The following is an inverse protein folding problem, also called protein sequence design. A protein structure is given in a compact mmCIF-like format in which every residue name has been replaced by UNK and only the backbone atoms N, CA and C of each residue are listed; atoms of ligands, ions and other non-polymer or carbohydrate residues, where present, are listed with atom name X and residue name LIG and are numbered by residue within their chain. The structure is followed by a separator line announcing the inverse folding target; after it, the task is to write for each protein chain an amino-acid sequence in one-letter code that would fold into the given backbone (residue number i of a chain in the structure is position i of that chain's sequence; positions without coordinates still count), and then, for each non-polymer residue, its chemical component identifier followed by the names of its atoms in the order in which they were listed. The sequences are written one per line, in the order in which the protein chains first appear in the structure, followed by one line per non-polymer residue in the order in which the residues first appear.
data_IF_835985486615
#
_entry.id   IF_835985486615
#
_cell.length_a   1.000
_cell.length_b   1.000
_cell.length_c   1.000
_cell.angle_alpha   90.00
_cell.angle_beta   90.00
_cell.angle_gamma   90.00
#
_symmetry.space_group_name_H-M   'P 1'
#
loop_
_entity.id
_entity.type
_entity.pdbx_description
1 polymer ?
#
# COMPACT_ATOMS: atom_id res chain seq x y z
N UNK A 1 59.95 -27.66 -14.11
CA UNK A 1 60.55 -25.88 -13.70
C UNK A 1 58.77 -25.51 -12.99
N UNK A 2 59.31 -24.95 -11.91
CA UNK A 2 58.50 -24.22 -10.92
C UNK A 2 57.82 -22.47 -11.83
N UNK A 3 56.25 -22.88 -11.93
CA UNK A 3 55.45 -21.72 -11.47
C UNK A 3 53.92 -21.78 -11.00
N UNK A 4 53.45 -23.02 -10.87
CA UNK A 4 52.19 -23.10 -10.23
C UNK A 4 51.75 -23.53 -8.67
N UNK A 5 52.88 -22.98 -7.83
CA UNK A 5 52.79 -23.27 -6.61
C UNK A 5 53.35 -22.30 -6.18
N UNK A 6 52.11 -21.26 -5.75
CA UNK A 6 52.74 -20.21 -4.90
C UNK A 6 51.65 -19.10 -4.14
N UNK A 7 49.97 -19.73 -4.43
CA UNK A 7 49.08 -19.12 -3.68
C UNK A 7 48.62 -19.86 -2.70
N UNK A 8 49.10 -20.09 -1.69
CA UNK A 8 48.51 -20.34 -0.44
C UNK A 8 47.44 -19.13 -0.07
N UNK A 9 46.74 -19.72 -0.25
CA UNK A 9 45.12 -18.36 0.73
C UNK A 9 45.61 -18.77 2.26
N UNK A 10 46.71 -18.09 3.01
CA UNK A 10 47.23 -17.88 4.23
C UNK A 10 45.54 -16.96 5.29
N UNK A 11 44.86 -17.37 5.64
CA UNK A 11 44.45 -16.59 7.04
C UNK A 11 42.83 -16.02 6.25
N UNK A 12 42.19 -16.41 6.35
CA UNK A 12 40.57 -16.05 6.92
C UNK A 12 40.69 -16.64 8.22
N UNK A 13 40.84 -15.73 8.93
CA UNK A 13 40.39 -16.10 10.75
C UNK A 13 38.52 -16.46 10.62
N UNK A 14 38.53 -17.98 11.51
CA UNK A 14 37.35 -18.55 11.56
C UNK A 14 36.78 -17.57 12.60
N UNK A 15 35.83 -16.68 12.34
CA UNK A 15 34.79 -16.01 12.77
C UNK A 15 34.34 -16.84 14.31
N UNK A 16 34.56 -16.50 15.38
CA UNK A 16 33.41 -16.98 16.58
C UNK A 16 32.38 -16.79 16.04
N UNK A 17 31.14 -17.58 16.88
CA UNK A 17 29.53 -18.07 16.77
C UNK A 17 29.20 -15.94 16.92
N UNK A 18 29.81 -15.24 17.98
CA UNK A 18 29.51 -13.88 18.05
C UNK A 18 30.15 -13.26 17.12
N UNK A 19 31.14 -13.70 15.97
CA UNK A 19 31.92 -12.87 15.24
C UNK A 19 30.64 -13.00 14.09
N UNK A 20 30.47 -14.13 14.01
CA UNK A 20 29.18 -14.80 12.51
C UNK A 20 28.20 -13.61 12.86
N UNK A 21 27.60 -13.59 13.54
CA UNK A 21 26.62 -12.43 14.48
C UNK A 21 26.43 -11.18 14.26
N UNK A 22 27.45 -10.76 14.43
CA UNK A 22 27.88 -9.53 14.18
C UNK A 22 28.12 -9.34 13.24
N UNK A 23 28.97 -9.84 11.92
CA UNK A 23 29.18 -9.77 10.64
C UNK A 23 27.85 -10.02 9.43
N UNK A 24 26.97 -10.61 10.24
CA UNK A 24 25.48 -11.06 9.49
C UNK A 24 24.59 -9.96 9.73
N UNK A 25 24.30 -9.56 11.03
CA UNK A 25 23.99 -8.40 11.55
C UNK A 25 24.14 -6.95 10.37
N UNK A 26 25.30 -6.83 11.01
CA UNK A 26 26.40 -5.63 10.31
C UNK A 26 26.01 -5.45 8.81
N UNK A 27 26.43 -6.80 7.77
CA UNK A 27 26.03 -6.83 7.00
C UNK A 27 24.56 -6.44 6.50
N UNK A 28 23.77 -7.32 7.11
CA UNK A 28 22.07 -7.36 7.15
C UNK A 28 21.64 -5.66 7.13
N UNK A 29 22.20 -4.97 8.25
CA UNK A 29 21.87 -3.49 8.36
C UNK A 29 22.19 -2.71 7.27
N UNK A 30 23.60 -3.10 6.55
CA UNK A 30 24.23 -2.01 5.63
C UNK A 30 23.91 -2.48 4.03
N UNK A 31 23.08 -3.73 4.24
CA UNK A 31 22.36 -4.05 2.80
C UNK A 31 21.20 -3.07 3.01
N UNK A 32 20.26 -3.43 3.48
CA UNK A 32 19.13 -3.07 3.94
C UNK A 32 19.34 -1.56 3.69
N UNK A 33 20.53 -0.95 4.06
CA UNK A 33 20.62 0.62 4.64
C UNK A 33 20.51 1.28 2.84
N UNK A 34 21.31 0.60 2.52
CA UNK A 34 21.84 0.48 1.05
C UNK A 34 20.59 0.59 0.15
N UNK A 35 19.70 -0.43 0.45
CA UNK A 35 18.57 -0.41 -0.76
C UNK A 35 17.80 0.86 -0.31
N UNK A 36 17.21 1.01 1.51
CA UNK A 36 16.71 1.71 1.58
C UNK A 36 16.90 3.43 0.73
N UNK A 37 18.29 3.48 0.87
CA UNK A 37 18.63 4.71 0.38
C UNK A 37 19.14 5.30 -1.26
N UNK A 38 18.74 3.98 -2.18
CA UNK A 38 18.51 3.73 -3.35
C UNK A 38 16.96 3.87 -4.05
N UNK A 39 16.15 3.17 -3.11
CA UNK A 39 14.91 3.37 -2.91
C UNK A 39 14.19 5.31 -2.25
N UNK A 40 15.15 5.71 -1.93
CA UNK A 40 15.40 7.31 -1.16
C UNK A 40 16.39 8.08 -2.26
N UNK A 41 16.22 7.91 -3.33
CA UNK A 41 17.22 8.84 -3.93
C UNK A 41 16.10 9.58 -4.93
N UNK A 42 16.23 10.81 -4.46
CA UNK A 42 15.73 11.99 -5.37
C UNK A 42 15.71 12.54 -6.51
N UNK A 43 15.58 11.91 -7.19
CA UNK A 43 15.70 11.77 -8.76
C UNK A 43 14.18 13.46 -9.10
N UNK A 44 15.54 14.30 -8.80
CA UNK A 44 14.77 15.27 -9.30
C UNK A 44 14.49 15.95 -11.32
N UNK A 45 14.67 14.66 -12.06
CA UNK A 45 14.80 14.84 -13.32
C UNK A 45 13.40 14.93 -13.82
N UNK A 46 12.11 14.92 -13.46
CA UNK A 46 10.87 15.07 -14.23
C UNK A 46 10.25 16.63 -12.71
N UNK A 47 10.30 17.67 -14.00
CA UNK A 47 9.71 19.06 -13.15
C UNK A 47 8.04 18.94 -12.35
N UNK A 48 7.86 17.88 -11.56
CA UNK A 48 6.35 17.25 -10.98
C UNK A 48 6.35 17.50 -9.59
N UNK A 49 5.84 18.38 -8.67
CA UNK A 49 5.96 18.67 -7.47
C UNK A 49 5.15 17.24 -6.88
N UNK A 50 5.77 17.04 -5.64
CA UNK A 50 5.36 16.06 -5.01
C UNK A 50 4.19 16.48 -4.14
N UNK A 51 3.28 15.62 -3.92
CA UNK A 51 1.82 15.83 -3.22
C UNK A 51 2.18 15.97 -1.41
N UNK A 52 2.13 17.08 -0.76
CA UNK A 52 1.84 16.92 0.46
C UNK A 52 1.02 16.01 1.58
N UNK A 53 1.59 15.41 2.38
CA UNK A 53 1.05 13.93 3.36
C UNK A 53 0.15 14.76 4.26
N UNK A 54 -1.37 14.47 3.22
CA UNK A 54 -2.47 15.01 4.18
C UNK A 54 -2.76 14.39 5.40
N UNK A 55 -3.42 14.84 6.74
CA UNK A 55 -3.79 14.05 7.87
C UNK A 55 -5.26 13.77 7.69
N UNK A 56 -4.76 12.69 6.65
CA UNK A 56 -6.72 12.04 5.91
C UNK A 56 -7.26 11.51 7.63
N UNK A 57 -8.39 11.31 7.91
CA UNK A 57 -9.05 10.41 9.05
C UNK A 57 -9.02 9.39 9.05
N UNK A 58 -8.68 8.32 8.18
CA UNK A 58 -8.52 7.15 7.80
C UNK A 58 -6.48 7.05 7.48
N UNK A 59 -6.03 7.59 8.23
CA UNK A 59 -4.45 7.04 7.80
C UNK A 59 -4.00 6.25 9.23
N UNK A 60 -4.27 6.53 10.24
CA UNK A 60 -3.81 5.53 11.36
C UNK A 60 -4.21 3.99 11.16
N UNK A 61 -3.90 3.11 11.93
CA UNK A 61 -3.67 2.07 11.87
C UNK A 61 -4.98 1.29 12.13
N UNK A 62 -5.80 2.06 13.22
CA UNK A 62 -6.80 1.65 13.39
C UNK A 62 -7.84 2.60 12.96
N UNK A 63 -7.71 3.46 12.56
CA UNK A 63 -8.77 4.36 11.63
C UNK A 63 -9.44 3.77 10.39
N UNK A 64 -11.03 4.36 10.49
CA UNK A 64 -11.71 3.54 9.62
C UNK A 64 -12.06 5.04 8.42
N UNK A 65 -12.32 4.68 7.20
CA UNK A 65 -12.99 5.23 6.59
C UNK A 65 -13.86 6.38 6.93
N UNK A 66 -14.65 7.44 7.24
CA UNK A 66 -15.18 8.71 7.23
C UNK A 66 -16.40 8.48 5.99
N UNK A 67 -17.32 7.33 6.45
CA UNK A 67 -18.29 6.50 5.62
C UNK A 67 -19.24 7.91 5.04
N UNK A 68 -19.11 9.24 6.07
CA UNK A 68 -20.34 10.45 5.75
C UNK A 68 -19.56 10.91 4.68
N UNK A 69 -17.99 11.14 4.64
CA UNK A 69 -17.16 12.01 3.65
C UNK A 69 -17.42 10.83 2.17
N UNK A 70 -17.47 9.38 2.37
CA UNK A 70 -17.71 8.45 1.57
C UNK A 70 -19.15 8.71 0.19
N UNK A 71 -19.88 9.17 1.29
CA UNK A 71 -21.17 9.30 0.94
C UNK A 71 -21.54 10.83 0.09
N UNK A 72 -21.12 12.03 0.36
CA UNK A 72 -20.84 12.80 -0.05
C UNK A 72 -19.83 13.28 -1.20
N UNK A 73 -18.32 12.28 -0.77
CA UNK A 73 -17.61 12.34 -2.30
C UNK A 73 -18.39 11.48 -3.53
N UNK A 74 -19.14 10.50 -3.12
CA UNK A 74 -20.24 9.76 -4.35
C UNK A 74 -20.83 10.84 -4.59
N UNK A 75 -21.76 11.66 -3.76
CA UNK A 75 -22.52 12.75 -4.78
C UNK A 75 -21.58 13.83 -5.42
N UNK A 76 -20.48 14.37 -4.81
CA UNK A 76 -19.21 14.92 -5.73
C UNK A 76 -18.70 14.04 -7.45
N UNK A 77 -18.71 12.97 -7.31
CA UNK A 77 -18.43 12.23 -8.46
C UNK A 77 -19.29 11.64 -9.18
N UNK A 78 -21.05 11.65 -8.98
CA UNK A 78 -22.03 11.33 -9.22
C UNK A 78 -22.32 12.96 -10.38
N UNK A 79 -22.01 13.71 -10.04
CA UNK A 79 -22.59 15.44 -10.38
C UNK A 79 -21.12 15.88 -10.97
N UNK A 80 -20.12 15.96 -10.97
CA UNK A 80 -18.85 16.61 -12.02
C UNK A 80 -18.55 15.69 -12.80
N UNK A 81 -18.03 14.16 -11.67
CA UNK A 81 -17.07 13.22 -12.60
C UNK A 81 -17.45 12.57 -13.86
N UNK A 82 -18.79 11.89 -13.11
CA UNK A 82 -19.42 10.51 -14.20
C UNK A 82 -20.04 11.15 -15.69
N UNK A 83 -19.87 12.39 -15.76
CA UNK A 83 -19.96 12.99 -16.67
C UNK A 83 -18.91 12.44 -18.16
N UNK A 84 -17.37 12.06 -17.57
CA UNK A 84 -16.41 12.21 -18.34
C UNK A 84 -15.61 10.95 -17.78
N UNK A 85 -15.93 10.38 -16.50
CA UNK A 85 -14.98 9.32 -15.75
C UNK A 85 -15.91 8.22 -15.75
N UNK A 86 -15.29 6.93 -16.18
CA UNK A 86 -16.13 5.41 -15.92
C UNK A 86 -15.64 4.97 -14.80
N UNK A 87 -16.85 4.17 -14.01
CA UNK A 87 -15.89 3.35 -13.01
C UNK A 87 -16.83 2.26 -12.60
N UNK A 88 -16.09 1.55 -14.26
CA UNK A 88 -16.34 -0.11 -14.55
C UNK A 88 -16.59 -1.49 -13.18
N UNK A 89 -15.69 -0.67 -12.20
CA UNK A 89 -15.58 -2.06 -11.30
C UNK A 89 -16.50 -1.77 -9.74
N UNK A 90 -17.41 -0.58 -9.89
CA UNK A 90 -18.26 -0.55 -9.14
C UNK A 90 -19.90 -0.55 -9.25
N UNK A 91 -20.61 -1.42 -8.29
CA UNK A 91 -21.92 -1.98 -9.33
C UNK A 91 -22.72 -1.08 -7.54
N UNK A 92 -24.28 -0.44 -7.85
CA UNK A 92 -24.86 -0.31 -6.88
C UNK A 92 -24.92 -1.10 -5.39
N UNK A 93 -25.01 -2.33 -5.87
CA UNK A 93 -24.90 -3.03 -4.36
C UNK A 93 -23.83 -3.07 -3.76
N UNK A 94 -22.80 -2.34 -3.95
CA UNK A 94 -21.65 -1.90 -3.41
C UNK A 94 -21.58 -0.83 -2.40
N UNK A 95 -22.81 -0.01 -2.67
CA UNK A 95 -23.11 1.46 -1.76
C UNK A 95 -24.71 0.62 -0.63
N UNK A 96 -25.00 -0.34 -0.73
CA UNK A 96 -25.62 -0.72 0.35
C UNK A 96 -25.40 -1.53 1.59
N UNK A 97 -25.42 -0.96 2.98
CA UNK A 97 -24.54 -0.85 4.15
C UNK A 97 -23.20 0.13 4.31
N UNK A 98 -22.46 0.28 3.09
CA UNK A 98 -21.69 1.28 3.00
C UNK A 98 -22.05 2.40 3.62
N UNK A 99 -22.36 3.20 2.39
CA UNK A 99 -22.61 4.32 2.95
C UNK A 99 -24.62 5.01 2.54
N UNK A 100 -25.43 3.99 1.69
CA UNK A 100 -26.62 3.91 1.24
C UNK A 100 -27.28 2.87 2.49
N UNK A 101 -28.76 2.97 2.25
CA UNK A 101 -29.91 1.90 3.09
C UNK A 101 -29.78 1.11 1.54
N UNK A 102 -30.73 0.14 1.53
CA UNK A 102 -30.65 -0.73 0.32
C UNK A 102 -31.76 -0.16 -0.19
N UNK A 103 -32.67 0.84 0.16
CA UNK A 103 -33.89 1.53 -0.47
C UNK A 103 -33.33 2.68 -1.39
N UNK A 104 -32.71 3.66 -0.42
CA UNK A 104 -31.64 4.10 -1.41
C UNK A 104 -30.93 4.24 -2.52
N UNK A 105 -30.45 3.12 -2.26
CA UNK A 105 -29.45 2.08 -3.62
C UNK A 105 -30.28 1.88 -4.71
N UNK A 106 -31.34 1.52 -4.39
CA UNK A 106 -32.29 0.82 -4.89
C UNK A 106 -32.60 2.05 -6.09
N UNK A 107 -33.01 3.36 -5.17
CA UNK A 107 -33.43 4.51 -5.76
C UNK A 107 -32.89 4.93 -6.68
N UNK A 108 -31.49 4.89 -6.30
CA UNK A 108 -30.40 5.79 -7.16
C UNK A 108 -30.08 4.46 -8.57
N UNK A 109 -29.83 3.58 -8.10
CA UNK A 109 -30.29 2.60 -9.13
C UNK A 109 -31.33 2.79 -10.42
N UNK A 110 -32.29 3.37 -9.42
CA UNK A 110 -33.31 3.15 -10.82
C UNK A 110 -33.61 4.40 -11.75
N UNK A 111 -32.37 5.42 -11.76
CA UNK A 111 -32.68 6.80 -11.93
C UNK A 111 -31.85 6.51 -13.39
N UNK A 112 -31.37 5.42 -13.83
CA UNK A 112 -30.32 5.13 -14.91
C UNK A 112 -31.20 4.10 -15.98
N UNK A 113 -31.18 4.32 -17.15
CA UNK A 113 -31.90 3.50 -17.73
C UNK A 113 -31.15 2.16 -18.84
N UNK A 114 -30.86 1.04 -18.43
CA UNK A 114 -30.11 0.06 -19.03
C UNK A 114 -30.62 -0.89 -19.77
N UNK A 115 -29.67 -0.64 -21.23
CA UNK A 115 -30.30 -1.24 -22.20
C UNK A 115 -30.62 -2.65 -22.11
N UNK A 116 -31.49 -3.47 -22.29
CA UNK A 116 -31.69 -5.24 -22.47
C UNK A 116 -32.47 -5.68 -23.76
N UNK A 117 -32.19 -6.72 -23.91
CA UNK A 117 -32.89 -7.14 -24.95
C UNK A 117 -34.33 -7.85 -24.26
N UNK A 118 -35.36 -7.48 -24.99
CA UNK A 118 -36.72 -8.21 -24.58
C UNK A 118 -36.74 -9.76 -24.75
N UNK A 119 -38.50 -10.23 -24.42
CA UNK A 119 -38.51 -11.35 -24.85
C UNK A 119 -38.79 -12.07 -26.38
N UNK A 120 -39.11 -11.33 -27.24
CA UNK A 120 -39.40 -10.56 -28.79
C UNK A 120 -37.92 -10.99 -29.21
N UNK A 121 -36.78 -10.37 -28.73
CA UNK A 121 -35.32 -10.37 -29.37
C UNK A 121 -35.45 -9.12 -29.94
N UNK A 122 -35.84 -7.73 -29.13
CA UNK A 122 -36.05 -6.71 -29.76
C UNK A 122 -35.63 -5.73 -28.35
N UNK A 123 -34.38 -4.95 -28.76
CA UNK A 123 -33.93 -3.20 -27.89
C UNK A 123 -34.83 -3.36 -26.93
N UNK A 124 -34.77 -2.98 -26.06
CA UNK A 124 -35.51 -2.44 -24.55
C UNK A 124 -34.54 -1.85 -24.10
N UNK A 125 -35.58 -0.84 -22.97
CA UNK A 125 -34.66 -0.30 -21.85
C UNK A 125 -35.63 -0.78 -20.77
N UNK A 126 -34.44 -0.85 -19.42
CA UNK A 126 -35.25 -0.76 -18.27
C UNK A 126 -34.72 -0.57 -17.01
N UNK A 127 -35.64 0.09 -15.99
CA UNK A 127 -34.55 0.66 -14.76
C UNK A 127 -33.16 0.28 -14.48
N UNK A 128 -32.02 0.56 -13.70
CA UNK A 128 -31.31 0.33 -13.50
C UNK A 128 -31.62 -0.62 -11.80
N UNK A 129 -31.01 -1.86 -11.72
CA UNK A 129 -30.73 -2.57 -10.68
C UNK A 129 -29.28 -2.68 -9.39
N UNK A 130 -29.61 -3.15 -8.46
CA UNK A 130 -28.37 -2.80 -7.86
C UNK A 130 -27.22 -3.37 -7.86
N UNK A 131 -27.62 -4.98 -8.80
CA UNK A 131 -26.79 -5.74 -9.85
C UNK A 131 -25.96 -4.83 -10.95
N UNK A 132 -26.68 -3.56 -11.24
CA UNK A 132 -25.55 -3.38 -12.65
C UNK A 132 -24.48 -2.25 -11.94
N UNK A 133 -23.63 -1.94 -13.10
CA UNK A 133 -22.97 -1.21 -12.90
C UNK A 133 -23.12 0.09 -13.15
N UNK A 134 -21.97 1.46 -12.93
CA UNK A 134 -21.90 2.58 -12.74
C UNK A 134 -22.52 3.15 -14.72
N UNK A 135 -23.14 3.73 -14.51
CA UNK A 135 -23.12 4.20 -16.37
C UNK A 135 -21.81 4.49 -16.85
N UNK A 136 -20.98 4.24 -17.98
CA UNK A 136 -19.87 4.68 -18.67
C UNK A 136 -20.37 5.73 -19.58
N UNK A 137 -19.85 6.50 -19.43
CA UNK A 137 -20.13 8.18 -19.85
C UNK A 137 -19.86 7.75 -21.54
N UNK A 138 -19.03 7.26 -21.92
CA UNK A 138 -18.51 6.98 -23.17
C UNK A 138 -18.72 5.05 -23.74
N UNK A 139 -19.51 4.70 -24.75
CA UNK A 139 -19.35 3.73 -25.41
C UNK A 139 -18.05 2.63 -26.07
N UNK A 140 -16.97 3.88 -25.98
CA UNK A 140 -15.81 3.02 -25.94
C UNK A 140 -14.75 4.05 -26.10
N UNK A 141 -13.35 3.92 -26.03
CA UNK A 141 -12.21 4.98 -26.10
C UNK A 141 -11.96 5.62 -27.12
N UNK A 142 -12.75 5.45 -28.19
CA UNK A 142 -12.41 6.97 -29.23
C UNK A 142 -13.50 7.90 -29.04
N UNK A 143 -14.56 7.45 -28.47
CA UNK A 143 -15.57 8.24 -28.55
C UNK A 143 -15.17 8.97 -27.36
N UNK A 144 -14.73 8.95 -26.26
CA UNK A 144 -14.04 9.20 -25.08
C UNK A 144 -12.97 10.37 -25.32
N UNK A 145 -11.88 10.09 -26.40
CA UNK A 145 -10.84 10.96 -26.92
C UNK A 145 -11.58 11.92 -27.84
N UNK A 146 -12.08 11.45 -28.50
CA UNK A 146 -13.15 13.09 -29.48
C UNK A 146 -13.66 13.81 -28.97
N UNK A 147 -14.44 13.31 -27.19
CA UNK A 147 -15.03 14.52 -26.55
C UNK A 147 -13.71 15.34 -26.08
N UNK A 148 -12.69 14.70 -25.66
CA UNK A 148 -11.77 15.38 -24.63
C UNK A 148 -10.59 15.69 -25.45
N UNK A 149 -10.98 16.11 -26.40
CA UNK A 149 -9.60 17.08 -27.51
C UNK A 149 -8.15 16.13 -27.11
N UNK A 150 -8.51 14.57 -27.53
CA UNK A 150 -7.88 13.27 -28.09
C UNK A 150 -7.50 12.75 -26.64
N UNK A 151 -7.28 12.99 -25.51
CA UNK A 151 -6.97 12.46 -24.45
C UNK A 151 -8.12 11.59 -24.24
N UNK A 152 -8.29 10.40 -23.64
CA UNK A 152 -9.09 9.38 -22.78
C UNK A 152 -8.94 10.09 -21.41
N UNK A 153 -9.83 10.31 -20.67
CA UNK A 153 -10.52 10.01 -19.47
C UNK A 153 -9.92 8.39 -18.59
N UNK A 154 -9.28 8.24 -17.31
CA UNK A 154 -9.22 7.77 -17.26
C UNK A 154 -10.03 7.28 -15.90
N UNK A 155 -10.46 5.66 -16.34
CA UNK A 155 -11.76 5.37 -15.42
C UNK A 155 -11.16 4.83 -13.50
N UNK A 156 -11.86 5.53 -12.80
CA UNK A 156 -12.09 6.20 -11.49
C UNK A 156 -11.94 5.02 -10.33
N UNK A 157 -12.04 3.60 -10.52
CA UNK A 157 -12.56 2.75 -9.67
C UNK A 157 -11.12 2.40 -9.09
N UNK A 158 -9.95 2.15 -9.63
CA UNK A 158 -8.90 1.99 -8.87
C UNK A 158 -7.82 3.11 -8.58
N UNK A 159 -8.48 4.36 -8.86
CA UNK A 159 -7.66 5.55 -9.19
C UNK A 159 -6.91 6.14 -7.49
N UNK A 160 -7.21 5.62 -6.71
CA UNK A 160 -6.83 5.99 -5.39
C UNK A 160 -5.58 4.99 -4.90
N UNK A 161 -5.03 3.80 -5.77
CA UNK A 161 -4.09 2.99 -6.04
C UNK A 161 -3.15 3.11 -7.05
N UNK A 162 -3.90 3.59 -8.50
CA UNK A 162 -3.50 3.36 -9.56
C UNK A 162 -2.19 5.03 -9.46
N UNK A 163 -1.97 5.87 -8.92
CA UNK A 163 -1.22 6.66 -8.86
C UNK A 163 -0.33 6.89 -7.34
N UNK A 164 0.75 7.67 -7.39
CA UNK A 164 1.81 7.65 -6.33
C UNK A 164 0.74 8.49 -5.34
N UNK A 165 1.53 8.19 -4.22
CA UNK A 165 0.61 8.85 -2.84
C UNK A 165 -0.71 9.10 -2.83
N UNK A 166 -1.44 8.05 -3.65
CA UNK A 166 -3.25 8.14 -4.27
C UNK A 166 -3.71 9.45 -3.39
N UNK A 167 -4.25 9.23 -2.29
CA UNK A 167 -5.61 10.42 -1.87
C UNK A 167 -4.84 11.91 -2.09
N UNK A 168 -3.56 11.57 -1.79
CA UNK A 168 -2.69 12.81 -1.32
C UNK A 168 -2.59 13.55 -2.61
N UNK A 169 -2.69 12.90 -3.85
CA UNK A 169 -1.86 13.45 -5.59
C UNK A 169 -3.61 13.78 -5.67
N UNK A 170 -5.01 12.85 -5.64
CA UNK A 170 -5.95 12.83 -5.93
C UNK A 170 -6.26 14.36 -5.55
N UNK A 171 -6.02 14.79 -4.38
CA UNK A 171 -6.90 16.13 -3.40
C UNK A 171 -6.14 17.34 -4.09
N UNK A 172 -4.30 17.04 -4.12
CA UNK A 172 -3.34 18.12 -4.46
C UNK A 172 -3.81 18.33 -5.90
N UNK A 173 -4.21 17.18 -6.71
CA UNK A 173 -4.68 17.51 -8.37
C UNK A 173 -5.62 18.38 -8.77
N UNK A 174 -7.03 17.78 -7.68
CA UNK A 174 -8.15 18.52 -7.77
C UNK A 174 -7.94 20.29 -7.07
N UNK A 175 -7.32 20.55 -6.38
CA UNK A 175 -6.87 21.85 -5.86
C UNK A 175 -5.92 22.54 -6.67
N UNK A 176 -4.92 21.85 -7.09
CA UNK A 176 -3.48 22.76 -7.78
C UNK A 176 -3.90 23.49 -9.01
N UNK A 177 -4.85 23.74 -9.14
CA UNK A 177 -5.26 24.83 -10.65
C UNK A 177 -5.23 25.96 -10.11
N UNK A 178 -5.04 27.23 -11.32
CA UNK A 178 -4.68 28.33 -10.92
C UNK A 178 -3.57 28.70 -10.59
N UNK A 179 -2.44 27.93 -11.08
CA UNK A 179 -1.50 28.62 -11.29
C UNK A 179 -0.87 29.66 -12.43
N UNK A 180 -0.05 30.37 -12.72
CA UNK A 180 0.40 30.86 -13.99
C UNK A 180 1.23 29.88 -14.80
N UNK A 181 1.23 29.77 -15.51
CA UNK A 181 2.47 28.78 -16.07
C UNK A 181 3.41 28.96 -16.74
N UNK A 182 4.16 28.28 -15.66
CA UNK A 182 6.10 28.97 -15.74
C UNK A 182 6.35 29.07 -17.05
N UNK A 183 7.27 30.23 -16.92
CA UNK A 183 8.22 30.43 -18.40
C UNK A 183 8.77 28.80 -18.56
N UNK A 184 8.61 28.88 -19.78
CA UNK A 184 9.24 27.52 -20.89
C UNK A 184 8.69 26.57 -20.79
N UNK A 185 7.79 26.32 -20.12
CA UNK A 185 6.07 25.35 -20.42
C UNK A 185 5.50 25.70 -21.19
N UNK A 186 5.40 24.72 -22.22
CA UNK A 186 4.56 24.74 -23.41
C UNK A 186 3.12 24.20 -23.10
N UNK A 187 2.27 25.06 -22.97
CA UNK A 187 0.57 24.56 -22.75
C UNK A 187 -0.16 24.67 -23.64
N UNK A 188 0.06 23.13 -24.83
CA UNK A 188 -1.10 23.62 -25.61
C UNK A 188 -2.35 23.78 -25.53
N UNK A 189 -3.24 24.47 -26.94
CA UNK A 189 -4.56 25.12 -26.68
C UNK A 189 -5.64 23.90 -26.17
N UNK A 190 -6.18 23.78 -25.45
CA UNK A 190 -6.92 23.14 -24.82
C UNK A 190 -6.54 22.44 -23.65
N UNK A 191 -5.81 22.46 -23.44
CA UNK A 191 -4.54 21.98 -21.88
C UNK A 191 -4.48 22.71 -20.78
N UNK A 192 -4.41 22.37 -19.57
CA UNK A 192 -4.40 23.12 -18.27
C UNK A 192 -2.91 22.62 -17.62
N UNK A 193 -2.23 23.82 -17.01
CA UNK A 193 -1.51 23.54 -15.86
C UNK A 193 -1.32 23.38 -14.69
N UNK A 194 -1.12 22.00 -14.17
CA UNK A 194 -1.47 21.31 -13.26
C UNK A 194 0.52 20.64 -12.63
N UNK A 195 0.35 21.72 -10.99
CA UNK A 195 2.17 21.39 -11.15
C UNK A 195 2.21 19.88 -10.63
N UNK A 196 1.02 19.31 -9.96
CA UNK A 196 1.19 17.65 -9.90
C UNK A 196 1.29 17.21 -10.92
N UNK A 197 0.45 17.38 -11.96
CA UNK A 197 0.60 16.23 -13.31
C UNK A 197 1.81 15.91 -13.69
N UNK A 198 2.15 14.76 -13.76
CA UNK A 198 3.15 13.54 -14.22
C UNK A 198 3.44 14.04 -15.48
N UNK A 199 4.21 14.31 -16.26
CA UNK A 199 4.76 14.43 -17.85
C UNK A 199 3.71 15.81 -18.39
N UNK A 200 5.22 17.10 -17.60
CA UNK A 200 5.56 18.07 -17.71
C UNK A 200 4.11 19.09 -17.61
N UNK A 201 3.32 18.61 -16.46
CA UNK A 201 2.78 19.67 -15.55
C UNK A 201 1.42 19.87 -16.50
N UNK A 202 1.09 19.27 -17.86
CA UNK A 202 0.13 19.44 -18.73
C UNK A 202 -0.64 18.89 -19.08
N UNK A 203 -1.85 18.92 -18.53
CA UNK A 203 -3.27 18.16 -18.12
C UNK A 203 -4.13 18.62 -19.09
N UNK A 204 -4.96 17.78 -19.84
CA UNK A 204 -6.00 17.40 -20.83
C UNK A 204 -7.24 18.10 -19.85
N UNK A 205 -7.27 17.67 -18.54
CA UNK A 205 -8.46 17.96 -17.65
C UNK A 205 -8.74 19.69 -17.30
N UNK A 206 -9.57 20.12 -17.61
CA UNK A 206 -9.61 21.34 -16.89
C UNK A 206 -9.82 21.71 -15.25
N UNK A 207 -9.94 22.35 -14.94
CA UNK A 207 -9.93 22.97 -13.64
C UNK A 207 -12.12 22.40 -13.41
N UNK A 208 -12.27 21.24 -12.23
CA UNK A 208 -13.80 20.64 -12.33
C UNK A 208 -14.72 21.04 -11.57
N UNK A 209 -13.42 21.31 -10.02
CA UNK A 209 -14.19 21.89 -8.36
C UNK A 209 -14.03 23.19 -8.70
N UNK A 210 -15.50 23.78 -8.32
CA UNK A 210 -15.01 25.30 -7.69
C UNK A 210 -16.06 25.53 -6.62
N UNK A 211 -16.13 26.30 -5.75
CA UNK A 211 -16.20 26.59 -4.68
C UNK A 211 -18.45 26.61 -4.82
N UNK A 212 -19.09 26.16 -4.18
CA UNK A 212 -20.66 26.00 -4.17
C UNK A 212 -20.73 25.53 -5.95
N UNK A 213 -20.09 24.56 -6.15
CA UNK A 213 -19.88 23.65 -7.52
C UNK A 213 -21.09 22.56 -7.16
N UNK A 214 -21.64 22.54 -6.11
CA UNK A 214 -22.83 21.28 -6.16
C UNK A 214 -23.04 21.97 -4.42
N UNK A 215 -24.87 21.09 -4.49
CA UNK A 215 -24.97 21.21 -2.95
C UNK A 215 -25.17 19.66 -2.35
N UNK A 216 -24.31 19.77 -1.33
CA UNK A 216 -24.38 18.30 -0.68
C UNK A 216 -26.05 18.34 0.34
N UNK A 217 -26.46 17.27 0.10
CA UNK A 217 -27.85 16.38 0.91
C UNK A 217 -27.97 16.88 2.47
N UNK A 218 -26.30 16.81 2.88
CA UNK A 218 -26.18 17.43 4.23
C UNK A 218 -26.07 18.58 4.96
N UNK A 219 -25.92 19.58 4.07
CA UNK A 219 -25.82 20.86 4.01
C UNK A 219 -24.36 21.19 4.83
N UNK A 220 -23.31 20.25 4.60
CA UNK A 220 -22.14 20.88 4.76
C UNK A 220 -22.11 22.07 3.30
N UNK A 221 -20.93 22.80 3.76
CA UNK A 221 -20.51 23.92 2.70
C UNK A 221 -19.47 23.21 2.01
N UNK A 222 -20.02 23.21 0.05
CA UNK A 222 -19.25 22.70 -0.52
C UNK A 222 -18.21 23.66 -1.44
N UNK A 223 -17.46 23.90 -0.36
CA UNK A 223 -16.06 24.72 -0.88
C UNK A 223 -15.54 23.35 -1.96
N UNK A 224 -14.40 24.29 -2.55
CA UNK A 224 -13.61 23.38 -3.94
C UNK A 224 -12.68 22.17 -2.95
N UNK A 225 -12.28 22.65 -1.44
CA UNK A 225 -10.90 21.60 -0.81
C UNK A 225 -12.18 21.24 -0.18
N UNK A 226 -13.64 20.92 0.19
CA UNK A 226 -14.00 19.99 0.87
C UNK A 226 -14.60 19.08 -0.15
N UNK A 227 -15.13 19.22 -1.55
CA UNK A 227 -15.35 18.40 -2.08
C UNK A 227 -13.98 17.88 -3.00
N UNK A 228 -13.16 18.48 -2.88
CA UNK A 228 -11.69 17.36 -3.28
C UNK A 228 -11.47 16.31 -1.82
N UNK A 229 -11.67 16.76 -1.03
CA UNK A 229 -11.41 15.90 0.08
C UNK A 229 -12.15 14.69 0.15
N UNK A 230 -14.19 14.98 0.21
CA UNK A 230 -14.95 13.70 -0.39
C UNK A 230 -14.61 12.88 -1.24
N UNK A 231 -14.32 14.22 -2.39
CA UNK A 231 -14.23 12.76 -3.80
C UNK A 231 -12.82 11.54 -3.44
N UNK A 232 -11.85 12.41 -3.09
CA UNK A 232 -10.66 11.69 -2.51
C UNK A 232 -10.82 10.09 -1.88
N UNK A 233 -11.91 11.02 -0.69
CA UNK A 233 -12.22 9.45 0.14
C UNK A 233 -13.08 8.26 -0.24
N UNK A 234 -13.45 8.72 -1.33
CA UNK A 234 -14.81 8.30 -2.05
C UNK A 234 -13.84 7.09 -2.88
N UNK A 235 -13.07 7.88 -3.73
CA UNK A 235 -12.20 7.39 -4.73
C UNK A 235 -11.47 6.21 -3.65
N UNK A 236 -10.56 6.35 -2.42
CA UNK A 236 -10.49 5.70 -1.61
C UNK A 236 -10.63 4.70 -1.47
N UNK A 237 -12.27 4.76 -0.95
CA UNK A 237 -13.26 3.59 -0.89
C UNK A 237 -13.38 2.70 -1.84
N UNK A 238 -13.45 3.22 -3.17
CA UNK A 238 -13.64 2.67 -4.51
C UNK A 238 -12.68 1.88 -5.18
N UNK A 239 -11.56 1.84 -4.22
CA UNK A 239 -10.62 0.85 -4.67
C UNK A 239 -10.22 0.13 -3.75
N UNK A 240 -10.80 0.40 -2.51
CA UNK A 240 -10.52 -0.56 -1.43
C UNK A 240 -11.66 -0.84 -0.27
N UNK A 241 -12.75 -1.49 -0.80
CA UNK A 241 -13.89 -1.63 -0.34
C UNK A 241 -13.81 -2.06 1.28
N UNK A 242 -12.38 -3.17 1.09
CA UNK A 242 -12.33 -4.25 2.69
C UNK A 242 -11.71 -3.33 3.48
N UNK A 243 -11.16 -1.83 3.37
CA UNK A 243 -10.15 -1.08 3.91
C UNK A 243 -10.60 -1.04 5.57
N UNK A 244 -11.62 -1.29 6.10
CA UNK A 244 -12.23 -1.19 7.28
C UNK A 244 -11.82 -2.63 8.00
N UNK A 245 -12.79 -3.30 6.93
CA UNK A 245 -12.57 -4.80 7.35
C UNK A 245 -10.59 -5.56 7.31
N UNK A 246 -10.18 -4.84 6.66
CA UNK A 246 -8.38 -5.41 6.70
C UNK A 246 -8.23 -4.54 8.00
N UNK A 247 -8.36 -3.57 8.26
CA UNK A 247 -7.51 -3.03 10.04
C UNK A 247 -8.24 -4.01 10.91
N UNK A 248 -9.65 -4.71 10.64
CA UNK A 248 -10.36 -4.92 11.92
C UNK A 248 -9.65 -6.10 11.83
N UNK A 249 -9.58 -6.91 10.37
CA UNK A 249 -8.52 -8.36 10.70
C UNK A 249 -7.29 -8.10 11.45
N UNK A 250 -6.69 -6.99 10.70
CA UNK A 250 -5.07 -6.54 11.44
C UNK A 250 -4.80 -6.58 13.28
N UNK A 251 -6.39 -5.66 13.50
CA UNK A 251 -6.46 -5.38 14.90
C UNK A 251 -6.45 -7.13 15.40
N UNK A 252 -7.41 -8.02 15.34
CA UNK A 252 -7.59 -9.01 15.59
C UNK A 252 -6.37 -9.94 15.43
N UNK A 253 -5.44 -9.91 14.57
CA UNK A 253 -4.05 -10.37 14.29
C UNK A 253 -3.40 -10.30 15.51
N UNK A 254 -3.32 -9.14 14.95
CA UNK A 254 -2.30 -7.96 16.19
C UNK A 254 -2.21 -8.39 17.81
N UNK A 255 -3.67 -8.91 18.21
CA UNK A 255 -4.13 -9.96 19.51
C UNK A 255 -3.65 -10.77 19.67
N UNK A 256 -3.85 -11.51 18.08
CA UNK A 256 -3.41 -13.23 18.39
C UNK A 256 -2.45 -13.57 18.44
N UNK A 257 -1.35 -12.55 17.62
CA UNK A 257 0.06 -13.17 17.08
C UNK A 257 0.87 -13.23 18.47
N UNK A 258 0.64 -12.36 19.39
CA UNK A 258 1.93 -12.02 20.10
C UNK A 258 1.30 -13.55 21.13
N UNK A 259 0.29 -13.32 21.41
CA UNK A 259 -0.67 -14.70 22.42
C UNK A 259 0.21 -16.08 22.27
N UNK A 260 -0.34 -16.70 20.70
CA UNK A 260 0.16 -17.92 20.21
C UNK A 260 1.76 -17.77 20.16
N UNK A 261 2.27 -16.93 19.77
CA UNK A 261 3.64 -16.64 19.80
C UNK A 261 4.58 -16.98 21.46
N UNK A 262 4.13 -16.12 22.28
CA UNK A 262 4.35 -16.64 23.86
C UNK A 262 4.21 -18.25 24.07
N UNK A 263 3.10 -18.61 23.59
CA UNK A 263 2.97 -20.08 23.66
C UNK A 263 3.87 -20.99 23.49
N UNK A 264 4.16 -20.60 21.87
CA UNK A 264 5.38 -21.30 20.78
C UNK A 264 6.48 -21.57 21.87
N UNK A 265 6.90 -20.37 22.22
CA UNK A 265 8.42 -20.00 23.22
C UNK A 265 8.83 -20.19 23.82
N UNK A 266 7.03 -20.11 24.87
CA UNK A 266 7.09 -20.98 25.86
C UNK A 266 7.37 -22.83 26.16
N UNK A 267 7.04 -23.24 25.04
CA UNK A 267 6.92 -24.77 24.11
C UNK A 267 7.73 -24.94 24.02
N UNK A 268 8.87 -24.11 23.08
CA UNK A 268 9.94 -24.29 22.65
C UNK A 268 11.18 -24.04 24.10
N UNK A 269 10.79 -23.32 24.91
CA UNK A 269 11.66 -23.12 25.79
C UNK A 269 11.92 -24.60 26.60
N UNK A 270 10.62 -24.88 27.39
CA UNK A 270 10.22 -26.25 27.83
C UNK A 270 10.67 -27.62 27.18
N UNK A 271 10.65 -27.82 25.88
CA UNK A 271 11.05 -28.71 25.39
C UNK A 271 12.71 -29.02 25.17
N UNK A 272 13.37 -28.14 24.97
CA UNK A 272 14.90 -27.51 25.04
C UNK A 272 15.59 -27.23 26.08
N UNK A 273 14.62 -27.47 27.76
CA UNK A 273 14.91 -27.54 28.81
C UNK A 273 16.58 -29.05 28.84
N UNK A 274 15.73 -30.21 28.36
CA UNK A 274 16.90 -30.88 28.78
C UNK A 274 17.91 -30.92 28.07
N UNK A 275 18.50 -30.67 26.65
CA UNK A 275 19.67 -29.98 26.26
C UNK A 275 20.39 -29.05 26.50
N UNK A 276 19.17 -27.87 26.89
CA UNK A 276 20.17 -26.70 27.55
C UNK A 276 20.78 -27.21 29.08
N UNK A 277 20.37 -27.69 29.65
CA UNK A 277 20.72 -28.41 30.65
C UNK A 277 21.65 -29.25 31.34
N UNK A 278 22.01 -29.49 30.00
CA UNK A 278 22.79 -30.98 29.67
C UNK A 278 24.38 -30.57 30.40
N UNK A 279 24.59 -31.53 30.64
CA UNK A 279 26.25 -31.15 31.52
C UNK A 279 27.51 -31.95 30.98
N UNK A 280 28.53 -31.65 30.34
CA UNK A 280 29.15 -32.51 29.55
C UNK A 280 30.24 -32.74 30.36
N UNK A 281 30.46 -34.06 30.86
CA UNK A 281 31.94 -34.28 31.51
C UNK A 281 32.40 -35.21 30.53
N UNK A 282 33.88 -34.84 30.12
CA UNK A 282 34.91 -35.82 29.22
C UNK A 282 35.54 -36.47 30.45
N UNK A 283 35.14 -37.52 30.09
CA UNK A 283 35.87 -39.38 31.34
C UNK A 283 37.20 -39.36 29.92
N UNK A 284 38.23 -39.57 30.37
CA UNK A 284 39.00 -40.23 29.55
C UNK A 284 39.39 -41.79 29.94
N UNK A 285 39.31 -42.79 28.57
CA UNK A 285 39.74 -44.07 28.92
C UNK A 285 40.76 -44.41 29.67
N UNK A 286 40.94 -45.16 30.80
CA UNK A 286 42.55 -45.58 31.67
C UNK A 286 43.18 -45.81 30.82
N UNK A 287 44.58 -45.34 30.74
CA UNK A 287 45.70 -44.87 29.89
C UNK A 287 45.84 -44.35 28.55
N UNK A 288 44.59 -43.13 28.49
CA UNK A 288 44.94 -42.19 27.39
C UNK A 288 44.44 -41.11 27.91
N UNK A 289 45.15 -40.92 29.63
CA UNK A 289 44.77 -39.88 30.43
C UNK A 289 46.23 -38.56 29.87
N UNK A 290 46.10 -37.46 30.23
CA UNK A 290 46.88 -36.52 29.78
C UNK A 290 48.02 -36.33 30.47
N UNK A 291 49.20 -37.01 30.19
CA UNK A 291 50.25 -36.71 30.49
C UNK A 291 51.44 -35.57 30.27
N UNK A 292 51.94 -34.96 30.81
CA UNK A 292 53.09 -33.99 30.53
C UNK A 292 53.76 -34.34 28.86
N UNK A 293 53.66 -35.48 28.88
CA UNK A 293 54.54 -35.81 27.11
C UNK A 293 53.70 -36.35 26.66
N UNK A 294 52.46 -36.35 26.70
CA UNK A 294 51.44 -36.74 25.66
C UNK A 294 51.08 -35.59 24.41
N UNK A 295 51.32 -36.79 23.82
CA UNK A 295 50.69 -35.48 22.00
C UNK A 295 49.66 -35.22 22.04
N UNK A 296 48.60 -35.14 22.97
CA UNK A 296 47.52 -34.59 23.22
C UNK A 296 47.40 -32.89 23.97
N UNK A 297 46.63 -31.58 23.80
CA UNK A 297 46.82 -30.55 24.70
C UNK A 297 46.33 -30.66 26.11
N UNK A 298 46.64 -30.19 26.74
CA UNK A 298 45.73 -30.22 28.07
C UNK A 298 44.42 -29.94 28.34
N UNK A 299 44.15 -30.83 29.37
CA UNK A 299 42.38 -30.06 29.53
C UNK A 299 42.44 -28.85 29.28
N UNK A 300 41.15 -28.03 29.35
CA UNK A 300 41.29 -26.47 29.98
C UNK A 300 41.30 -26.64 31.13
N UNK A 301 41.46 -25.95 31.68
CA UNK A 301 41.97 -25.53 33.17
C UNK A 301 40.82 -24.96 34.31
N UNK A 302 39.61 -25.21 33.87
CA UNK A 302 38.25 -24.76 34.31
C UNK A 302 37.26 -26.13 34.17
N UNK A 303 37.84 -27.03 33.44
CA UNK A 303 37.14 -27.91 33.42
C UNK A 303 36.46 -29.21 34.66
N UNK A 304 35.18 -29.38 35.44
CA UNK A 304 35.30 -29.50 36.74
C UNK A 304 35.83 -30.80 37.03
N UNK A 305 36.50 -30.88 37.82
CA UNK A 305 37.09 -32.17 38.39
C UNK A 305 36.18 -33.57 39.06
N UNK A 306 35.91 -34.55 38.81
CA UNK A 306 35.36 -35.24 39.81
C UNK A 306 35.78 -36.17 40.96
N UNK A 307 36.55 -35.19 41.53
CA UNK A 307 36.81 -35.27 42.96
C UNK A 307 36.08 -34.54 43.68
N UNK A 308 35.32 -33.35 43.20
CA UNK A 308 34.55 -33.02 44.07
C UNK A 308 32.93 -32.58 44.26
N UNK A 309 32.26 -33.92 43.57
CA UNK A 309 30.98 -34.66 43.25
C UNK A 309 30.81 -35.58 44.35
N UNK A 310 31.56 -36.27 45.56
CA UNK A 310 31.28 -36.91 46.04
C UNK A 310 31.19 -36.33 47.58
#
# INVERSE_FOLDING_TARGET
MNFLKQIKFNGIPRLTDKGKWIVCVTGGVFTCSLVYALEHYADASEFVVHPYHLPWSHKGYLDALDMASVRRGYEVYKQVCAACHSMQYIRYRHFVNAFMTEEEAKAEASEIEVDIINDKGAPAKRPGLLNDFLPSPYPNRKAAEAANNGAEPPDLSLMGWAREDGDNYIFHLLTGYGFDVPEGVLCEEGKAYNPYFPNGSVLAMPQQLFDDGIEYKDGTPATMSQQAKDVATFLRWACEQWHDTRKQYAIKLALLVPIVTFVLLYWKRKVWTMIKSEKWFHRTVKGREWTPDSKFPPPPKDAPSLKKLN
#
